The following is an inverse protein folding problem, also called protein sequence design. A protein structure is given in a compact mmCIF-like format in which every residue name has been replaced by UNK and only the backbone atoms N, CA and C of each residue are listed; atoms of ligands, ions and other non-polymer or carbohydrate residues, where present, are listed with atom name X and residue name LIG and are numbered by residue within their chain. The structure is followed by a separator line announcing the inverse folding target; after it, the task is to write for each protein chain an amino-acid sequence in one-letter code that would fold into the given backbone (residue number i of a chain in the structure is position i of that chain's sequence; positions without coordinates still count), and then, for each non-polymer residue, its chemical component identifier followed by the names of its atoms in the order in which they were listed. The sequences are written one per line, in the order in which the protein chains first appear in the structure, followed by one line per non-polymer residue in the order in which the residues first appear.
data_IF_717882970775
#
_entry.id   IF_717882970775
#
_cell.length_a   1.000
_cell.length_b   1.000
_cell.length_c   1.000
_cell.angle_alpha   90.00
_cell.angle_beta   90.00
_cell.angle_gamma   90.00
#
_symmetry.space_group_name_H-M   'P 1'
#
loop_
_entity.id
_entity.type
_entity.pdbx_description
1 polymer ?
#
# COMPACT_ATOMS: atom_id res chain seq x y z
N UNK A 1 -9.30 -0.32 8.95
CA UNK A 1 -9.34 -1.34 8.30
C UNK A 1 -9.75 -0.92 7.20
N UNK A 2 -10.92 0.11 6.50
CA UNK A 2 -11.15 0.48 5.32
C UNK A 2 -10.19 0.96 4.29
N UNK A 3 -8.94 1.90 4.81
CA UNK A 3 -7.67 1.91 3.81
C UNK A 3 -6.71 0.64 3.61
N UNK A 4 -6.43 -0.40 4.24
CA UNK A 4 -6.36 -1.70 4.16
C UNK A 4 -7.09 -2.58 2.85
N UNK A 5 -8.66 -1.92 3.02
CA UNK A 5 -9.04 -2.90 1.94
C UNK A 5 -8.85 -1.91 0.71
N UNK A 6 -9.17 -0.77 0.52
CA UNK A 6 -8.39 -0.12 -1.10
C UNK A 6 -7.07 -0.21 -1.18
N UNK A 7 -6.11 -0.57 -0.05
CA UNK A 7 -4.42 -0.92 -0.48
C UNK A 7 -4.80 -2.31 -0.94
N UNK A 8 -5.34 -3.14 -0.64
CA UNK A 8 -5.57 -4.59 -1.11
C UNK A 8 -6.26 -4.42 -2.05
N UNK A 9 -7.31 -4.08 -2.29
CA UNK A 9 -8.40 -4.03 -4.04
C UNK A 9 -7.39 -3.38 -4.93
N UNK A 10 -6.67 -2.06 -4.39
CA UNK A 10 -6.32 -1.52 -5.87
C UNK A 10 -4.37 -1.82 -6.08
N UNK A 11 -4.43 -2.40 -5.05
CA UNK A 11 -2.82 -2.55 -4.85
C UNK A 11 -1.76 -1.54 -4.43
N UNK A 12 -2.41 -0.96 -4.01
CA UNK A 12 -2.32 0.37 -3.56
C UNK A 12 -1.39 0.76 -1.91
N UNK A 13 0.26 1.56 -2.22
CA UNK A 13 0.99 1.55 -1.13
C UNK A 13 0.47 2.31 0.06
N UNK A 14 0.71 2.06 0.84
CA UNK A 14 0.16 2.76 2.32
C UNK A 14 1.46 2.84 3.37
N UNK A 15 1.12 4.07 4.12
CA UNK A 15 1.56 5.00 5.05
C UNK A 15 1.05 4.74 5.98
N UNK A 16 1.12 4.05 7.21
CA UNK A 16 0.48 4.17 8.47
C UNK A 16 1.26 5.46 9.53
N UNK A 17 0.72 6.44 10.03
CA UNK A 17 1.59 7.34 10.69
C UNK A 17 0.53 7.21 12.38
N UNK A 18 1.16 7.12 13.19
CA UNK A 18 0.46 7.11 14.51
C UNK A 18 1.65 6.68 15.78
N UNK A 19 1.19 6.85 17.04
CA UNK A 19 2.08 6.65 18.34
C UNK A 19 2.15 5.36 18.42
N UNK A 20 3.08 5.10 19.46
CA UNK A 20 3.88 3.54 19.00
C UNK A 20 2.13 2.69 19.91
N UNK A 21 2.20 1.35 20.08
CA UNK A 21 1.09 0.43 20.18
C UNK A 21 0.08 1.01 20.20
N UNK A 22 -0.14 1.56 18.61
CA UNK A 22 -1.50 1.45 17.97
C UNK A 22 -1.73 0.50 17.19
N UNK A 23 -1.00 -0.58 16.68
CA UNK A 23 -1.57 -1.62 16.21
C UNK A 23 -0.70 -1.69 14.64
N UNK A 24 0.05 -0.53 14.06
CA UNK A 24 0.28 -0.35 12.56
C UNK A 24 0.71 -2.08 12.35
N UNK A 25 2.08 -2.06 12.82
CA UNK A 25 2.66 -3.59 12.60
C UNK A 25 1.60 -4.45 12.35
N UNK A 26 0.64 -5.18 13.41
CA UNK A 26 -0.34 -6.00 13.54
C UNK A 26 -1.11 -5.52 11.65
N UNK A 27 -1.53 -4.35 11.58
CA UNK A 27 -2.31 -4.37 10.56
C UNK A 27 -1.95 -4.29 9.53
N UNK A 28 -0.47 -4.08 9.10
CA UNK A 28 0.29 -4.49 7.87
C UNK A 28 0.44 -6.02 7.75
N UNK A 29 0.70 -6.77 9.00
CA UNK A 29 1.00 -8.23 8.95
C UNK A 29 -0.46 -8.82 8.47
N UNK A 30 -1.57 -8.11 8.87
CA UNK A 30 -3.36 -8.62 8.41
C UNK A 30 -3.23 -8.58 6.77
N UNK A 31 -2.45 -7.80 6.14
CA UNK A 31 -2.43 -7.39 4.40
C UNK A 31 -2.43 -9.02 3.71
N UNK A 32 -1.49 -9.42 4.01
CA UNK A 32 -1.62 -10.45 3.17
C UNK A 32 -2.97 -11.14 3.03
N UNK A 33 -3.62 -11.37 3.95
CA UNK A 33 -4.65 -12.33 4.35
C UNK A 33 -5.55 -11.93 4.12
N UNK A 34 -5.90 -10.12 2.31
CA UNK A 34 -6.45 -9.60 2.28
C UNK A 34 -6.35 -9.87 0.62
N UNK A 35 -5.14 -10.10 0.41
CA UNK A 35 -4.47 -9.81 -1.54
C UNK A 35 -5.22 -11.32 -2.02
N UNK A 36 -5.54 -11.21 -3.37
CA UNK A 36 -5.84 -12.49 -3.63
C UNK A 36 -5.11 -13.59 -3.83
N UNK A 37 -5.26 -14.67 -4.19
CA UNK A 37 -4.38 -15.55 -4.81
C UNK A 37 -3.45 -14.80 -5.89
N UNK A 38 -2.45 -15.57 -5.65
CA UNK A 38 -1.51 -15.75 -6.78
C UNK A 38 -1.84 -16.56 -8.13
N UNK A 39 -1.65 -15.94 -9.35
CA UNK A 39 -1.97 -16.69 -10.64
C UNK A 39 -0.74 -17.63 -10.89
N UNK A 40 -0.87 -18.93 -11.48
CA UNK A 40 0.73 -19.44 -11.89
C UNK A 40 1.44 -18.78 -12.13
N UNK A 41 1.60 -17.82 -13.58
CA UNK A 41 2.39 -16.80 -13.43
C UNK A 41 3.37 -16.37 -12.42
N UNK A 42 2.02 -15.70 -11.78
CA UNK A 42 3.17 -15.01 -10.60
C UNK A 42 3.17 -15.69 -9.46
N UNK A 43 2.76 -16.92 -9.14
CA UNK A 43 4.18 -17.95 -8.47
C UNK A 43 4.70 -18.59 -8.80
N UNK A 44 4.91 -18.61 -10.48
CA UNK A 44 6.31 -19.07 -10.89
C UNK A 44 7.30 -18.15 -10.45
N UNK A 45 7.05 -16.62 -11.23
CA UNK A 45 8.29 -15.63 -10.94
C UNK A 45 8.83 -15.42 -9.61
N UNK A 46 7.39 -15.37 -8.43
CA UNK A 46 8.01 -15.71 -7.20
C UNK A 46 8.95 -16.33 -6.62
N UNK A 47 8.85 -17.45 -6.96
CA UNK A 47 8.98 -19.24 -6.84
C UNK A 47 10.28 -18.66 -7.30
N UNK A 48 10.91 -18.39 -8.87
CA UNK A 48 12.03 -18.02 -8.97
C UNK A 48 12.57 -16.93 -8.43
N UNK A 49 12.38 -16.20 -8.32
CA UNK A 49 13.12 -15.07 -7.19
C UNK A 49 13.74 -15.71 -6.02
N UNK A 50 12.56 -16.29 -5.34
CA UNK A 50 13.14 -17.24 -3.79
C UNK A 50 13.91 -17.90 -4.14
N UNK A 51 13.68 -18.93 -5.18
CA UNK A 51 15.25 -19.74 -5.32
C UNK A 51 16.43 -19.36 -5.05
N UNK A 52 16.67 -18.36 -6.08
CA UNK A 52 18.06 -17.38 -6.25
C UNK A 52 18.60 -16.96 -4.76
N UNK A 53 17.23 -16.56 -3.65
CA UNK A 53 17.27 -16.19 -2.65
C UNK A 53 17.71 -17.35 -1.53
N UNK A 54 18.17 -18.63 -2.17
CA UNK A 54 17.56 -19.72 -1.15
C UNK A 54 16.51 -19.82 -0.22
N UNK A 55 15.59 -19.16 -0.12
CA UNK A 55 14.60 -19.33 0.78
C UNK A 55 13.27 -20.21 0.45
N UNK A 56 12.98 -20.50 -0.77
CA UNK A 56 11.94 -21.30 -1.63
C UNK A 56 12.06 -22.52 -0.94
N UNK A 57 10.59 -23.10 -0.52
CA UNK A 57 10.72 -24.41 -0.50
C UNK A 57 8.76 -25.02 -0.86
N UNK A 58 9.04 -26.08 -1.12
CA UNK A 58 7.36 -26.12 -1.66
C UNK A 58 6.47 -25.93 -1.27
N UNK A 59 6.44 -25.90 0.13
CA UNK A 59 5.28 -25.48 0.51
C UNK A 59 5.12 -24.06 0.84
N UNK A 60 5.52 -22.86 0.34
CA UNK A 60 5.91 -21.70 -0.28
C UNK A 60 4.90 -20.78 -1.76
N UNK A 61 4.92 -21.87 -2.17
CA UNK A 61 3.79 -22.17 -3.57
C UNK A 61 2.92 -21.36 -3.59
N UNK A 62 2.60 -20.55 -4.27
CA UNK A 62 1.08 -19.83 -4.55
C UNK A 62 0.82 -19.03 -3.20
N UNK A 63 1.96 -18.66 -2.51
CA UNK A 63 1.82 -17.77 -0.70
C UNK A 63 2.36 -16.36 -0.95
N UNK A 64 1.61 -15.33 -1.39
CA UNK A 64 2.21 -14.01 -1.28
C UNK A 64 3.42 -14.07 -0.15
N UNK A 65 4.46 -13.38 -0.73
CA UNK A 65 5.47 -13.15 0.24
C UNK A 65 5.09 -12.21 1.38
N UNK A 66 5.72 -12.20 2.38
CA UNK A 66 5.90 -11.10 3.50
C UNK A 66 7.02 -10.47 3.85
N UNK A 67 7.73 -9.79 3.30
CA UNK A 67 8.83 -8.91 3.65
C UNK A 67 8.85 -8.33 4.64
N UNK A 68 9.70 -8.40 5.73
CA UNK A 68 9.84 -7.09 6.89
C UNK A 68 11.55 -6.99 7.47
N UNK A 69 11.72 -6.78 6.57
CA UNK A 69 13.57 -5.90 6.91
C UNK A 69 14.01 -5.46 8.18
N UNK A 70 14.55 -5.72 9.16
CA UNK A 70 14.76 -4.40 10.34
C UNK A 70 15.56 -3.68 9.93
N UNK A 71 14.98 -2.06 10.39
CA UNK A 71 15.38 -0.54 9.85
C UNK A 71 16.45 -0.80 9.66
N UNK A 72 17.80 -1.50 10.43
CA UNK A 72 19.38 -1.15 10.42
C UNK A 72 20.02 -2.23 9.18
N UNK A 73 18.64 -2.71 7.87
CA UNK A 73 19.22 -3.46 6.89
C UNK A 73 19.41 -2.16 6.33
N UNK A 74 20.76 -2.82 5.59
CA UNK A 74 21.74 -2.10 4.37
C UNK A 74 20.71 -2.06 3.00
N UNK A 75 20.88 -0.83 2.70
CA UNK A 75 21.18 -0.61 1.03
C UNK A 75 21.58 -1.85 0.17
N UNK A 76 22.42 -2.71 0.22
CA UNK A 76 22.67 -3.94 -0.14
C UNK A 76 21.80 -4.55 0.30
N UNK A 77 21.27 -4.96 1.37
CA UNK A 77 20.43 -6.03 2.39
C UNK A 77 18.74 -5.88 1.37
N UNK A 78 18.51 -4.95 1.40
CA UNK A 78 17.47 -3.87 0.45
C UNK A 78 17.16 -4.74 -0.64
N UNK A 79 18.90 -3.94 -1.42
CA UNK A 79 18.55 -3.95 -3.37
C UNK A 79 19.19 -5.94 -3.67
N UNK A 80 19.89 -6.08 -2.63
CA UNK A 80 20.74 -7.81 -3.52
C UNK A 80 22.19 -6.78 -3.44
N UNK A 81 22.79 -8.05 -3.54
CA UNK A 81 24.57 -7.80 -4.50
C UNK A 81 24.47 -9.18 -4.43
N UNK A 82 26.47 -9.47 -4.37
CA UNK A 82 27.01 -10.42 -4.34
C UNK A 82 27.62 -10.54 -5.62
N UNK A 83 28.71 -11.76 -5.74
CA UNK A 83 29.19 -12.12 -7.19
C UNK A 83 29.05 -14.18 -6.90
N UNK A 84 27.96 -14.91 -7.70
CA UNK A 84 27.10 -14.29 -8.76
C UNK A 84 25.93 -13.07 -7.77
N UNK A 85 25.34 -11.88 -8.68
CA UNK A 85 24.70 -11.56 -7.59
C UNK A 85 23.52 -12.16 -7.75
N UNK A 86 22.65 -11.58 -6.13
CA UNK A 86 21.55 -12.32 -5.63
C UNK A 86 20.58 -11.34 -5.24
N UNK A 87 19.02 -11.43 -5.46
CA UNK A 87 18.09 -10.80 -4.98
C UNK A 87 18.45 -10.21 -3.16
N UNK A 88 18.02 -9.01 -3.63
CA UNK A 88 17.65 -8.65 -1.60
C UNK A 88 16.33 -9.07 -1.31
N UNK A 89 15.91 -7.74 -0.39
CA UNK A 89 14.55 -8.04 0.14
C UNK A 89 13.41 -7.64 -0.23
N UNK A 90 13.47 -6.61 -1.02
CA UNK A 90 13.31 -5.73 -2.86
C UNK A 90 12.20 -7.03 -4.09
N UNK A 91 13.00 -7.56 -3.99
CA UNK A 91 12.83 -8.52 -5.35
C UNK A 91 12.08 -9.71 -4.14
N UNK A 92 12.66 -10.23 -3.09
CA UNK A 92 12.50 -11.41 -2.24
C UNK A 92 10.96 -11.19 -1.66
N UNK A 93 10.30 -9.68 -1.96
CA UNK A 93 8.91 -9.49 -1.97
C UNK A 93 8.27 -9.62 -3.00
N UNK A 94 8.80 -9.95 -4.09
CA UNK A 94 7.92 -9.89 -5.19
C UNK A 94 6.64 -10.69 -5.05
N UNK A 95 5.79 -9.88 -6.06
CA UNK A 95 4.37 -10.20 -5.78
C UNK A 95 3.64 -10.77 -4.63
N UNK A 96 4.38 -10.02 -3.72
CA UNK A 96 4.08 -9.99 -2.07
C UNK A 96 4.05 -8.51 -1.72
N UNK A 97 4.38 -8.35 -0.63
CA UNK A 97 4.09 -7.10 0.71
C UNK A 97 5.36 -7.14 1.04
N UNK A 98 6.15 -6.12 0.23
CA UNK A 98 7.45 -5.41 1.74
C UNK A 98 6.82 -4.22 2.87
N UNK A 99 7.21 -4.88 3.87
CA UNK A 99 6.71 -4.27 5.20
C UNK A 99 7.86 -3.06 5.83
N UNK A 100 7.70 -2.28 5.93
CA UNK A 100 9.04 -1.05 6.58
C UNK A 100 8.49 -0.50 7.73
N UNK A 101 8.91 -1.06 8.62
CA UNK A 101 8.66 -0.34 10.25
C UNK A 101 9.76 0.51 10.30
N UNK A 102 9.26 1.71 10.80
CA UNK A 102 10.26 2.75 11.76
C UNK A 102 10.58 3.18 10.52
N UNK A 103 10.42 3.70 9.70
CA UNK A 103 10.45 3.93 7.57
C UNK A 103 11.84 5.24 8.49
N UNK A 104 11.49 6.33 9.23
CA UNK A 104 12.68 7.16 9.37
C UNK A 104 14.00 6.76 9.96
N UNK A 105 13.89 5.50 10.63
CA UNK A 105 14.89 4.67 11.32
C UNK A 105 15.86 4.28 9.83
N UNK A 106 15.49 3.54 8.86
CA UNK A 106 16.20 2.92 7.86
C UNK A 106 17.23 4.19 7.48
N UNK A 107 18.43 3.61 6.86
CA UNK A 107 19.30 4.70 6.52
C UNK A 107 18.89 5.51 4.85
N UNK A 108 19.45 6.69 4.70
CA UNK A 108 18.58 7.36 3.56
C UNK A 108 18.75 6.94 2.05
N UNK A 109 20.40 5.42 2.17
CA UNK A 109 20.68 5.03 0.75
C UNK A 109 19.85 3.28 0.54
N UNK A 110 19.03 3.40 1.64
CA UNK A 110 18.14 2.23 1.90
C UNK A 110 17.06 2.80 1.23
N UNK A 111 16.30 3.54 1.54
CA UNK A 111 15.23 4.37 1.16
C UNK A 111 15.33 5.05 -0.20
N UNK A 112 15.93 5.66 -0.33
CA UNK A 112 16.34 6.18 -1.99
C UNK A 112 16.67 4.85 -3.11
N UNK A 113 16.82 3.71 -2.71
CA UNK A 113 17.02 2.48 -3.37
C UNK A 113 15.79 1.81 -3.52
N UNK A 114 14.50 2.48 -2.77
CA UNK A 114 13.31 2.12 -3.27
C UNK A 114 12.90 2.53 -4.31
N UNK A 115 13.04 3.71 -4.76
CA UNK A 115 12.05 4.78 -5.58
C UNK A 115 12.58 3.75 -7.21
N UNK A 116 13.24 3.27 -7.94
CA UNK A 116 13.18 2.73 -9.02
C UNK A 116 11.99 1.61 -9.23
N UNK A 117 12.23 0.19 -8.09
CA UNK A 117 11.50 -0.44 -8.16
C UNK A 117 10.07 -0.15 -8.20
N UNK A 118 9.34 0.74 -7.08
CA UNK A 118 7.89 1.55 -7.11
C UNK A 118 7.92 1.86 -8.12
N UNK A 119 8.34 2.44 -9.16
CA UNK A 119 8.22 3.12 -10.33
C UNK A 119 7.80 1.93 -11.46
N UNK A 120 9.56 1.34 -11.80
CA UNK A 120 9.55 -0.27 -12.60
C UNK A 120 9.19 -0.95 -12.26
N UNK A 121 9.01 -1.76 -11.27
CA UNK A 121 8.59 -3.18 -10.91
C UNK A 121 10.10 -3.85 -10.74
N UNK A 122 11.23 -3.19 -11.52
CA UNK A 122 12.13 -4.10 -11.34
C UNK A 122 13.29 -2.87 -10.73
N UNK A 123 14.52 -4.31 -10.28
CA UNK A 123 15.40 -3.56 -9.80
C UNK A 123 16.58 -3.96 -10.30
N UNK A 124 17.84 -3.47 -10.37
CA UNK A 124 18.79 -3.54 -11.40
C UNK A 124 20.09 -3.65 -10.17
N UNK A 125 21.08 -4.63 -10.30
CA UNK A 125 22.14 -4.51 -9.69
C UNK A 125 23.30 -4.38 -10.84
N UNK A 126 23.94 -3.55 -10.39
CA UNK A 126 25.36 -3.45 -11.20
C UNK A 126 26.56 -3.54 -10.71
N UNK A 127 27.50 -4.50 -11.26
CA UNK A 127 28.73 -4.41 -10.43
C UNK A 127 29.60 -5.16 -11.73
N UNK A 128 31.28 -4.30 -11.70
CA UNK A 128 32.11 -4.16 -12.39
C UNK A 128 32.76 -4.98 -13.46
N UNK A 129 31.85 -6.19 -13.56
CA UNK A 129 31.99 -7.47 -14.80
C UNK A 129 30.21 -8.04 -14.90
N UNK A 130 29.78 -7.96 -13.83
CA UNK A 130 28.16 -8.55 -14.25
C UNK A 130 27.04 -7.27 -14.13
N UNK A 131 25.83 -7.18 -14.69
CA UNK A 131 24.35 -6.64 -14.80
C UNK A 131 23.51 -7.70 -14.48
N UNK A 132 22.61 -7.80 -13.35
CA UNK A 132 21.17 -8.61 -13.12
C UNK A 132 20.52 -7.26 -12.95
N UNK A 133 19.03 -7.78 -13.64
CA UNK A 133 17.83 -7.60 -13.62
C UNK A 133 16.80 -8.53 -12.77
N UNK A 134 16.29 -7.92 -11.71
CA UNK A 134 15.70 -8.61 -10.68
C UNK A 134 13.89 -8.38 -10.38
N UNK A 135 12.88 -8.60 -10.77
CA UNK A 135 11.40 -8.42 -10.88
C UNK A 135 11.32 -7.99 -8.92
N UNK A 136 10.27 -6.98 -9.35
CA UNK A 136 10.24 -6.32 -7.88
C UNK A 136 9.03 -5.57 -7.76
N UNK A 137 8.00 -6.21 -8.22
CA UNK A 137 6.61 -5.69 -8.22
C UNK A 137 5.92 -6.25 -6.29
N UNK A 138 5.98 -5.56 -5.82
CA UNK A 138 5.14 -5.57 -4.34
C UNK A 138 4.69 -4.48 -3.78
N UNK A 139 3.94 -4.56 -2.93
CA UNK A 139 2.83 -3.35 -2.69
C UNK A 139 3.98 -2.93 -1.07
N UNK A 140 4.24 -1.62 -1.24
CA UNK A 140 5.01 -1.29 -0.29
C UNK A 140 3.62 -0.95 1.58
N UNK A 141 4.01 -1.72 2.45
CA UNK A 141 3.31 -1.17 3.16
C UNK A 141 4.72 -0.20 4.27
N UNK A 142 4.79 1.15 5.18
CA UNK A 142 5.55 1.95 5.39
C UNK A 142 4.86 2.11 6.79
N UNK A 143 5.32 2.02 8.29
CA UNK A 143 4.59 2.76 9.36
C UNK A 143 5.84 3.34 9.71
N UNK A 144 5.49 4.45 10.48
CA UNK A 144 6.39 5.76 11.52
C UNK A 144 5.41 5.93 12.61
N UNK A 145 6.43 6.42 13.57
CA UNK A 145 5.91 7.48 14.40
C UNK A 145 5.49 9.09 13.89
N UNK A 146 4.67 9.72 14.88
CA UNK A 146 4.65 10.85 14.43
C UNK A 146 5.87 11.86 14.75
N UNK A 147 6.96 11.42 15.56
CA UNK A 147 7.91 12.22 15.87
C UNK A 147 8.78 11.27 16.87
N UNK A 148 9.85 11.52 17.40
CA UNK A 148 10.66 10.91 17.82
C UNK A 148 10.61 9.92 19.23
N UNK A 149 9.93 10.61 19.88
CA UNK A 149 9.20 10.61 21.14
C UNK A 149 7.81 9.47 20.68
N UNK A 150 7.39 9.66 19.25
CA UNK A 150 6.33 8.99 19.24
C UNK A 150 4.82 9.79 20.24
N UNK A 151 4.58 10.51 20.58
CA UNK A 151 3.39 11.11 20.99
C UNK A 151 2.64 12.45 20.69
N UNK A 152 3.26 13.15 19.54
CA UNK A 152 2.98 13.97 18.92
C UNK A 152 1.10 13.57 18.57
N UNK A 153 0.63 14.38 18.94
CA UNK A 153 -1.07 14.24 18.50
C UNK A 153 -1.86 13.06 19.45
N UNK A 154 -0.95 12.49 20.78
CA UNK A 154 -1.48 11.67 21.51
C UNK A 154 -2.05 11.94 22.40
N UNK A 155 -3.44 12.06 22.93
CA UNK A 155 -4.05 12.82 23.84
C UNK A 155 -3.98 11.94 25.52
N UNK A 156 -3.42 10.57 25.29
CA UNK A 156 -2.91 10.16 26.39
C UNK A 156 -1.66 10.59 26.69
N UNK A 157 -0.94 10.83 26.43
CA UNK A 157 0.79 11.24 26.47
C UNK A 157 1.33 12.49 25.61
N UNK A 158 1.71 13.08 26.62
CA UNK A 158 2.23 14.72 25.95
C UNK A 158 3.23 14.23 24.94
N UNK A 159 3.82 14.99 23.93
CA UNK A 159 4.62 15.16 23.10
C UNK A 159 5.63 16.18 24.14
N UNK A 160 7.26 15.55 23.29
CA UNK A 160 8.39 16.00 24.29
C UNK A 160 9.10 16.80 23.69
N UNK A 161 9.09 16.52 22.43
CA UNK A 161 10.03 16.72 21.10
C UNK A 161 9.92 18.55 20.83
N UNK A 162 10.73 18.89 20.39
CA UNK A 162 11.11 20.51 19.24
C UNK A 162 10.32 20.39 17.96
N UNK A 163 10.13 21.72 17.98
CA UNK A 163 9.33 21.31 16.37
C UNK A 163 10.47 20.91 15.36
N UNK A 164 12.11 21.64 15.30
CA UNK A 164 13.16 21.10 14.75
C UNK A 164 13.33 19.99 14.91
N UNK A 165 13.47 19.22 16.48
CA UNK A 165 13.50 17.71 16.50
C UNK A 165 12.43 16.83 15.83
N UNK A 166 11.28 17.24 15.60
CA UNK A 166 10.65 16.84 14.81
C UNK A 166 10.47 16.90 12.99
N UNK A 167 11.02 17.76 12.89
CA UNK A 167 10.66 18.10 10.90
C UNK A 167 12.23 17.84 10.89
N UNK A 168 13.24 17.62 11.68
CA UNK A 168 14.61 16.44 11.43
C UNK A 168 14.19 14.95 11.23
N UNK A 169 13.47 14.76 12.24
CA UNK A 169 13.10 13.42 12.23
C UNK A 169 11.91 12.77 11.06
N UNK A 170 11.04 14.20 10.59
CA UNK A 170 10.10 13.60 8.99
C UNK A 170 10.90 14.09 8.10
N UNK A 171 11.88 14.42 8.16
CA UNK A 171 12.57 14.98 7.03
C UNK A 171 14.13 13.84 6.56
N UNK A 172 14.20 13.22 7.10
CA UNK A 172 14.56 11.42 6.74
C UNK A 172 14.16 10.94 5.59
N UNK A 173 12.87 10.90 5.78
CA UNK A 173 12.41 10.15 4.65
C UNK A 173 12.25 11.43 3.22
N UNK A 174 12.47 11.33 2.70
CA UNK A 174 12.55 12.34 1.21
C UNK A 174 11.28 12.83 0.43
N UNK A 175 11.14 13.78 0.22
CA UNK A 175 9.72 14.67 -0.74
C UNK A 175 9.50 13.43 -1.64
N UNK A 176 10.01 13.45 -2.80
CA UNK A 176 10.58 12.08 -4.07
C UNK A 176 9.54 10.35 -3.90
N UNK A 177 9.86 10.43 -2.32
CA UNK A 177 9.82 8.67 -1.53
C UNK A 177 8.13 9.13 -1.34
N UNK A 178 7.74 10.20 -0.68
CA UNK A 178 6.39 10.06 0.26
C UNK A 178 5.43 10.30 -1.16
N UNK A 179 5.81 10.56 -2.12
CA UNK A 179 5.11 11.30 -3.43
C UNK A 179 4.69 9.83 -4.02
N UNK A 180 5.41 8.92 -3.86
CA UNK A 180 5.29 7.66 -4.21
C UNK A 180 4.35 6.18 -3.34
N UNK A 181 4.15 6.66 -2.26
CA UNK A 181 3.23 6.28 -1.50
C UNK A 181 1.73 7.00 -1.65
N UNK A 182 0.70 6.13 -2.17
CA UNK A 182 -0.45 6.13 -2.55
C UNK A 182 -1.21 6.63 -1.42
N UNK A 183 -1.59 5.47 0.02
CA UNK A 183 -2.34 5.91 1.32
C UNK A 183 -1.71 6.67 1.84
N UNK A 184 -1.39 7.89 2.79
CA UNK A 184 -1.17 8.39 4.36
C UNK A 184 -2.33 8.04 4.98
N UNK A 185 -2.52 7.56 5.91
CA UNK A 185 -3.13 6.84 7.36
C UNK A 185 -2.67 7.33 8.46
N UNK A 186 -3.80 8.22 8.91
CA UNK A 186 -3.09 8.25 10.49
C UNK A 186 -3.77 6.57 11.32
N UNK A 187 -3.19 6.34 12.33
CA UNK A 187 -3.57 5.21 13.17
C UNK A 187 -3.93 6.16 14.46
N UNK A 188 -5.03 5.86 15.24
CA UNK A 188 -4.73 6.83 16.06
C UNK A 188 -4.67 5.88 17.26
N UNK A 189 -4.30 6.05 18.66
CA UNK A 189 -4.63 5.63 19.68
C UNK A 189 -5.94 5.11 20.28
N UNK A 190 -5.75 3.67 20.62
CA UNK A 190 -7.66 3.45 21.12
C UNK A 190 -7.16 3.26 22.93
N UNK A 191 -8.45 3.69 23.23
CA UNK A 191 -9.11 3.77 24.34
C UNK A 191 -8.52 2.35 25.14
N UNK A 192 -8.26 2.66 26.40
CA UNK A 192 -7.96 0.98 26.93
C UNK A 192 -9.47 0.32 26.88
N UNK A 193 -10.58 0.78 27.13
CA UNK A 193 -12.09 0.52 26.99
C UNK A 193 -12.39 -0.61 25.94
N UNK A 194 -11.66 -0.20 24.67
CA UNK A 194 -12.08 -0.73 23.75
C UNK A 194 -11.60 -2.96 23.76
N UNK A 195 -10.23 -2.69 24.62
CA UNK A 195 -9.71 -4.27 25.25
C UNK A 195 -10.23 -4.14 26.11
N UNK A 196 -10.70 -3.55 27.18
CA UNK A 196 -11.43 -4.61 28.12
C UNK A 196 -12.75 -5.00 28.17
N UNK A 197 -13.71 -4.59 26.54
CA UNK A 197 -14.89 -5.40 26.53
C UNK A 197 -14.14 -6.16 25.39
N UNK A 198 -13.99 -7.45 25.94
CA UNK A 198 -13.22 -8.85 25.55
C UNK A 198 -14.30 -8.94 23.94
N UNK A 199 -13.29 -8.57 22.63
CA UNK A 199 -14.16 -8.58 21.20
C UNK A 199 -15.35 -9.45 21.51
N UNK A 200 -16.60 -9.08 21.81
CA UNK A 200 -18.14 -8.84 21.33
C UNK A 200 -18.35 -8.10 20.14
N UNK A 201 -17.95 -7.64 18.94
CA UNK A 201 -18.15 -6.91 18.23
C UNK A 201 -19.58 -6.88 17.70
N UNK A 202 -19.94 -5.90 19.22
CA UNK A 202 -21.55 -5.63 18.47
C UNK A 202 -21.39 -4.46 17.32
N UNK A 203 -22.25 -4.81 16.37
CA UNK A 203 -22.62 -5.09 15.03
C UNK A 203 -21.36 -4.93 14.01
N UNK A 204 -21.76 -5.89 13.24
CA UNK A 204 -21.29 -6.09 11.73
C UNK A 204 -19.99 -5.79 11.40
N UNK A 205 -18.81 -5.61 11.73
CA UNK A 205 -17.31 -5.48 11.52
C UNK A 205 -17.34 -6.84 10.70
N UNK A 206 -17.03 -6.78 9.05
CA UNK A 206 -16.94 -7.52 8.62
C UNK A 206 -15.89 -8.40 8.71
N UNK A 207 -16.08 -9.36 9.10
CA UNK A 207 -14.43 -10.65 9.06
C UNK A 207 -13.65 -10.61 8.24
N UNK A 208 -12.31 -11.03 8.33
CA UNK A 208 -11.64 -11.15 7.20
C UNK A 208 -11.83 -11.84 6.18
N UNK A 209 -12.22 -12.70 6.04
CA UNK A 209 -12.58 -13.74 4.58
C UNK A 209 -14.04 -12.85 4.16
N UNK A 210 -14.75 -12.56 4.54
CA UNK A 210 -15.81 -11.27 4.32
C UNK A 210 -15.14 -10.12 3.45
N UNK A 211 -14.11 -9.63 3.87
CA UNK A 211 -13.04 -8.15 3.46
C UNK A 211 -12.67 -8.54 2.34
N UNK A 212 -11.88 -10.19 2.43
CA UNK A 212 -11.54 -10.58 1.23
C UNK A 212 -11.28 -10.88 0.16
N UNK A 213 -13.27 -11.43 0.07
CA UNK A 213 -14.33 -12.07 -0.85
C UNK A 213 -14.18 -10.37 -1.45
N UNK A 214 -14.92 -9.16 -0.98
CA UNK A 214 -14.73 -7.99 -1.57
C UNK A 214 -13.78 -7.51 -2.23
N UNK A 215 -12.60 -7.63 -1.81
CA UNK A 215 -11.33 -7.36 -2.55
C UNK A 215 -10.97 -7.90 -3.40
N UNK A 216 -11.14 -9.50 -3.44
CA UNK A 216 -10.85 -10.57 -4.47
C UNK A 216 -11.91 -9.60 -6.27
N UNK A 217 -13.23 -9.63 -5.45
CA UNK A 217 -14.38 -9.40 -6.20
C UNK A 217 -13.62 -7.58 -6.91
N UNK A 218 -13.60 -6.65 -6.23
CA UNK A 218 -13.12 -5.69 -7.12
C UNK A 218 -11.73 -5.79 -8.06
N UNK A 219 -10.98 -6.94 -7.55
CA UNK A 219 -9.67 -6.79 -8.11
C UNK A 219 -10.35 -7.27 -9.69
N UNK A 220 -11.44 -8.47 -9.42
CA UNK A 220 -11.14 -9.18 -10.82
C UNK A 220 -11.79 -7.63 -11.87
N UNK A 221 -12.66 -7.32 -11.25
CA UNK A 221 -13.08 -5.95 -12.35
C UNK A 221 -12.27 -5.00 -12.66
N UNK A 222 -11.29 -4.51 -11.79
CA UNK A 222 -10.05 -3.95 -12.73
C UNK A 222 -9.28 -4.62 -14.06
N UNK A 223 -8.73 -5.56 -13.31
CA UNK A 223 -8.82 -6.80 -14.12
C UNK A 223 -9.37 -7.15 -15.58
N UNK A 224 -10.45 -7.59 -15.36
CA UNK A 224 -11.68 -7.36 -16.65
C UNK A 224 -11.48 -6.28 -17.45
N UNK A 225 -11.28 -5.30 -17.06
CA UNK A 225 -11.77 -4.03 -17.58
C UNK A 225 -10.36 -3.12 -18.07
N UNK A 226 -8.88 -4.10 -17.65
CA UNK A 226 -7.99 -3.10 -18.07
C UNK A 226 -6.66 -3.50 -17.63
N UNK A 227 -6.72 -5.01 -17.47
CA UNK A 227 -5.62 -6.30 -17.35
C UNK A 227 -4.77 -5.92 -16.35
N UNK A 228 -4.95 -5.23 -15.17
CA UNK A 228 -3.76 -4.70 -14.14
C UNK A 228 -4.56 -4.14 -12.81
N UNK A 229 -4.31 -3.89 -11.52
CA UNK A 229 -4.84 -3.06 -9.96
C UNK A 229 -4.62 -1.74 -10.81
N UNK A 230 -5.54 -1.27 -10.21
CA UNK A 230 -5.56 0.61 -10.47
C UNK A 230 -4.28 1.07 -9.94
N UNK A 231 -3.89 0.86 -9.39
CA UNK A 231 -2.49 1.33 -8.80
C UNK A 231 -1.35 1.51 -9.73
N UNK A 232 -1.30 0.17 -10.63
CA UNK A 232 -0.36 0.07 -12.13
C UNK A 232 -1.11 0.82 -13.27
N UNK A 233 -1.82 1.73 -12.72
CA UNK A 233 -2.35 1.80 -14.60
C UNK A 233 -1.38 3.44 -14.86
N UNK A 234 -0.83 3.16 -15.67
CA UNK A 234 -0.26 4.40 -16.41
C UNK A 234 -0.87 5.94 -16.50
N UNK A 235 0.11 6.77 -16.27
CA UNK A 235 -1.09 8.32 -15.86
C UNK A 235 -1.57 8.33 -17.33
N UNK A 236 -1.56 8.09 -18.39
CA UNK A 236 -1.97 8.49 -19.70
C UNK A 236 -3.18 7.86 -19.87
N UNK A 237 -3.65 6.91 -19.06
CA UNK A 237 -4.63 5.43 -19.17
C UNK A 237 -5.51 5.92 -17.71
N UNK A 238 -5.28 7.08 -16.68
CA UNK A 238 -5.36 6.89 -15.46
C UNK A 238 -7.31 7.12 -15.55
N UNK A 239 -6.97 8.43 -16.52
CA UNK A 239 -8.60 9.65 -16.57
C UNK A 239 -9.77 8.87 -17.19
N UNK A 240 -9.06 8.32 -18.19
CA UNK A 240 -10.01 7.17 -19.02
C UNK A 240 -10.52 6.24 -18.21
N UNK A 241 -9.53 5.34 -17.20
CA UNK A 241 -10.29 4.24 -16.53
C UNK A 241 -11.15 5.04 -14.97
N UNK A 242 -10.82 6.14 -14.84
CA UNK A 242 -11.85 6.45 -13.76
C UNK A 242 -12.90 6.82 -14.39
N UNK A 243 -13.27 7.06 -15.85
CA UNK A 243 -14.23 7.51 -16.03
C UNK A 243 -15.50 8.70 -15.19
N UNK A 244 -14.66 9.84 -14.96
CA UNK A 244 -15.23 10.31 -13.89
C UNK A 244 -16.40 11.76 -14.40
N UNK A 245 -17.22 11.71 -13.41
CA UNK A 245 -18.37 12.68 -13.24
C UNK A 245 -17.86 14.03 -13.22
N UNK A 246 -18.78 14.99 -14.32
CA UNK A 246 -18.04 16.29 -13.88
C UNK A 246 -18.16 17.17 -12.30
N UNK A 247 -19.15 16.84 -11.64
CA UNK A 247 -18.97 16.84 -10.34
C UNK A 247 -17.75 16.42 -9.67
N UNK A 248 -17.15 15.43 -10.15
CA UNK A 248 -15.52 14.85 -9.24
C UNK A 248 -14.79 15.46 -9.69
N UNK A 249 -14.64 15.50 -11.24
CA UNK A 249 -13.54 16.60 -11.54
C UNK A 249 -13.97 17.95 -11.23
N UNK A 250 -14.51 18.51 -11.06
CA UNK A 250 -14.48 19.88 -10.11
C UNK A 250 -14.17 19.79 -8.80
N UNK A 251 -14.34 18.61 -8.30
CA UNK A 251 -14.00 18.55 -6.62
C UNK A 251 -12.46 18.61 -6.37
N UNK A 252 -11.72 17.37 -7.40
CA UNK A 252 -10.59 17.42 -7.80
C UNK A 252 -9.78 18.23 -8.19
N UNK A 253 -9.96 19.21 -8.60
CA UNK A 253 -9.46 20.22 -9.24
C UNK A 253 -9.44 21.57 -8.18
N UNK A 254 -10.11 21.84 -7.35
CA UNK A 254 -11.01 22.73 -6.39
C UNK A 254 -9.73 22.12 -5.16
N UNK A 255 -9.56 20.90 -4.77
CA UNK A 255 -8.98 19.67 -3.89
C UNK A 255 -7.57 20.18 -4.41
N UNK A 256 -6.93 20.33 -5.96
CA UNK A 256 -5.47 20.59 -6.07
C UNK A 256 -5.55 21.98 -6.32
N UNK A 257 -5.74 22.66 -6.48
CA UNK A 257 -5.69 24.23 -6.26
C UNK A 257 -5.36 24.56 -4.94
N UNK A 258 -6.30 24.10 -3.80
CA UNK A 258 -6.22 24.72 -2.28
C UNK A 258 -4.92 23.88 -1.99
N UNK A 259 -4.71 22.55 -2.15
CA UNK A 259 -3.74 21.76 -1.52
C UNK A 259 -2.57 21.61 -2.23
N UNK A 260 -1.95 22.23 -3.31
CA UNK A 260 -1.25 23.01 -4.19
C UNK A 260 -0.43 21.52 -5.25
N UNK A 261 -1.43 20.98 -5.46
CA UNK A 261 -0.96 19.18 -5.72
C UNK A 261 -0.18 19.01 -7.54
N UNK A 262 1.12 18.45 -7.09
CA UNK A 262 1.50 17.97 -8.67
C UNK A 262 0.40 17.21 -9.75
N UNK A 263 0.66 17.18 -10.50
CA UNK A 263 0.17 16.41 -11.70
C UNK A 263 0.13 14.38 -11.23
N UNK A 264 0.95 14.22 -10.63
CA UNK A 264 1.54 12.79 -10.16
C UNK A 264 0.56 12.72 -9.06
N UNK A 265 0.41 13.79 -8.02
CA UNK A 265 -0.77 13.35 -7.00
C UNK A 265 -2.05 12.99 -7.45
N UNK A 266 -2.58 13.86 -8.70
CA UNK A 266 -3.89 14.20 -9.54
C UNK A 266 -3.86 12.89 -9.85
N UNK A 267 -2.97 12.06 -10.56
CA UNK A 267 -3.16 10.50 -10.63
C UNK A 267 -3.14 9.70 -10.00
N UNK A 268 -2.60 9.68 -8.77
CA UNK A 268 -3.02 9.12 -7.67
C UNK A 268 -4.01 9.13 -6.73
N UNK A 269 -4.68 9.97 -6.74
CA UNK A 269 -6.03 10.56 -6.10
C UNK A 269 -7.25 9.05 -7.12
N UNK A 270 -6.91 10.22 -8.30
CA UNK A 270 -7.59 8.95 -9.45
C UNK A 270 -7.84 7.67 -9.56
N UNK A 271 -6.31 7.28 -9.18
CA UNK A 271 -6.28 5.48 -8.88
C UNK A 271 -7.45 5.37 -7.70
N UNK A 272 -6.73 5.74 -7.05
CA UNK A 272 -7.42 5.78 -5.08
C UNK A 272 -8.96 5.86 -5.46
N UNK A 273 -9.89 6.91 -6.22
CA UNK A 273 -11.33 6.89 -6.64
C UNK A 273 -11.37 5.97 -7.35
N UNK A 274 -11.33 5.62 -8.50
CA UNK A 274 -11.38 3.91 -8.89
C UNK A 274 -11.49 2.93 -7.85
N UNK A 275 -10.21 2.74 -7.58
CA UNK A 275 -10.55 1.46 -6.32
C UNK A 275 -11.66 1.76 -5.32
N UNK A 276 -11.85 2.62 -4.88
CA UNK A 276 -12.96 2.88 -3.95
C UNK A 276 -14.63 2.96 -4.64
N UNK A 277 -14.59 3.51 -6.15
CA UNK A 277 -15.83 2.77 -6.85
C UNK A 277 -16.00 1.33 -6.94
N UNK A 278 -14.98 0.77 -7.69
CA UNK A 278 -14.27 -0.46 -7.99
C UNK A 278 -15.35 -1.18 -6.54
N UNK A 279 -15.16 -1.05 -5.62
CA UNK A 279 -15.08 -1.47 -3.91
C UNK A 279 -16.59 -1.31 -3.63
N UNK A 280 -17.05 0.05 -4.18
CA UNK A 280 -18.81 0.46 -3.65
C UNK A 280 -19.42 -0.42 -5.08
N UNK A 281 -19.04 -0.61 -6.13
CA UNK A 281 -19.83 -1.37 -7.48
C UNK A 281 -20.16 -2.87 -6.45
N UNK A 282 -19.17 -3.11 -6.37
CA UNK A 282 -19.20 -4.77 -5.43
C UNK A 282 -20.04 -5.15 -4.24
N UNK A 283 -19.84 -3.38 -3.30
CA UNK A 283 -20.72 -3.68 -1.93
C UNK A 283 -22.31 -3.43 -2.05
N UNK A 284 -22.82 -3.20 -3.68
CA UNK A 284 -24.06 -3.16 -3.58
C UNK A 284 -24.67 -4.50 -4.47
N UNK A 285 -23.60 -5.18 -5.01
CA UNK A 285 -24.19 -6.72 -5.88
C UNK A 285 -24.82 -7.41 -4.21
N UNK A 286 -26.21 -7.94 -4.75
CA UNK A 286 -27.07 -8.94 -3.99
C UNK A 286 -25.67 -10.00 -3.47
N UNK A 287 -25.42 -10.27 -2.29
CA UNK A 287 -24.43 -11.67 -1.77
C UNK A 287 -25.06 -13.06 -2.55
N UNK A 288 -24.68 -13.46 -3.37
CA UNK A 288 -25.81 -15.18 -4.19
C UNK A 288 -24.28 -15.94 -3.22
N UNK A 289 -25.06 -17.09 -2.43
CA UNK A 289 -23.81 -17.76 -1.32
C UNK A 289 -23.53 -18.84 -2.50
N UNK A 290 -23.92 -19.03 -3.65
CA UNK A 290 -23.85 -20.15 -4.45
C UNK A 290 -22.74 -20.65 -5.58
N UNK A 291 -22.29 -19.36 -6.37
CA UNK A 291 -21.43 -19.07 -7.40
C UNK A 291 -20.87 -18.71 -7.30
N UNK A 292 -19.41 -18.67 -7.09
CA UNK A 292 -18.49 -17.94 -7.95
C UNK A 292 -18.40 -16.76 -8.72
N UNK A 293 -19.98 -16.84 -9.55
CA UNK A 293 -20.22 -16.20 -10.97
C UNK A 293 -20.64 -14.96 -11.23
N UNK A 294 -21.24 -14.15 -9.70
CA UNK A 294 -22.14 -13.20 -9.47
C UNK A 294 -20.88 -11.94 -9.87
N UNK A 295 -19.96 -12.08 -9.97
CA UNK A 295 -18.95 -10.86 -10.10
C UNK A 295 -18.76 -10.09 -11.26
N UNK A 296 -18.81 -11.20 -12.26
CA UNK A 296 -18.34 -10.78 -14.06
C UNK A 296 -19.50 -9.95 -14.65
N UNK A 297 -20.94 -9.51 -13.99
CA UNK A 297 -22.08 -9.24 -14.31
C UNK A 297 -22.07 -7.55 -13.54
N UNK A 298 -21.10 -7.34 -12.59
CA UNK A 298 -21.28 -5.80 -12.24
C UNK A 298 -20.59 -4.76 -13.11
N UNK A 299 -21.57 -3.75 -13.68
CA UNK A 299 -21.20 -2.98 -14.61
C UNK A 299 -19.96 -1.70 -13.70
N UNK A 300 -19.39 -1.48 -14.47
CA UNK A 300 -18.39 -0.81 -13.48
C UNK A 300 -18.63 0.82 -14.04
N UNK A 301 -18.85 1.22 -13.13
CA UNK A 301 -19.47 2.70 -12.65
C UNK A 301 -18.65 3.62 -12.80
N UNK A 302 -19.01 5.05 -13.53
CA UNK A 302 -18.33 6.19 -12.92
C UNK A 302 -17.91 6.21 -11.72
N UNK A 303 -16.26 7.01 -11.77
CA UNK A 303 -15.92 8.03 -10.70
C UNK A 303 -16.94 9.14 -9.96
N UNK A 304 -17.60 9.17 -8.78
CA UNK A 304 -18.99 10.26 -9.12
C UNK A 304 -17.87 10.96 -7.67
N UNK A 305 -18.20 12.15 -7.56
CA UNK A 305 -17.46 12.83 -6.31
C UNK A 305 -16.97 12.08 -4.86
N UNK A 306 -18.10 11.31 -4.60
CA UNK A 306 -18.11 10.45 -3.07
C UNK A 306 -17.14 9.61 -3.21
N UNK A 307 -16.46 9.10 -4.36
CA UNK A 307 -15.02 7.97 -4.41
C UNK A 307 -14.21 9.28 -3.87
N UNK A 308 -13.71 10.27 -4.90
CA UNK A 308 -12.97 10.98 -5.12
C UNK A 308 -12.58 11.72 -3.65
N UNK A 309 -14.25 12.10 -2.80
CA UNK A 309 -13.92 12.97 -1.38
C UNK A 309 -13.06 11.81 -0.59
N UNK A 310 -13.32 10.80 -0.70
CA UNK A 310 -12.98 9.28 0.40
C UNK A 310 -11.46 9.37 0.01
N UNK A 311 -11.25 9.44 -1.18
CA UNK A 311 -9.71 9.36 -2.02
C UNK A 311 -8.99 10.43 -1.40
N UNK A 312 -9.05 11.80 -1.59
CA UNK A 312 -8.64 12.82 -1.21
C UNK A 312 -8.03 12.84 0.59
N UNK A 313 -9.03 12.26 1.17
CA UNK A 313 -8.73 11.93 2.34
C UNK A 313 -7.54 11.44 3.01
N UNK A 314 -7.28 10.59 2.26
CA UNK A 314 -5.58 9.30 1.71
C UNK A 314 -4.19 10.53 1.52
N UNK A 315 -4.62 11.47 0.83
CA UNK A 315 -3.62 12.19 0.38
C UNK A 315 -3.13 13.51 1.18
N UNK A 316 -4.26 13.82 2.42
CA UNK A 316 -4.07 15.11 3.11
C UNK A 316 -2.35 14.63 3.76
N UNK A 317 -1.65 16.00 3.89
CA UNK A 317 -0.08 15.49 4.67
C UNK A 317 -0.61 15.82 6.32
N UNK A 318 0.07 14.34 6.73
CA UNK A 318 0.53 13.75 7.99
C UNK A 318 1.59 14.09 8.72
N UNK A 319 2.57 15.00 7.72
CA UNK A 319 4.25 14.81 7.83
C UNK A 319 4.30 16.26 7.41
N UNK A 320 4.80 17.05 8.02
CA UNK A 320 5.15 18.52 7.79
C UNK A 320 4.10 19.87 8.08
N UNK A 321 2.80 19.37 8.89
CA UNK A 321 2.34 20.26 9.59
C UNK A 321 2.65 20.49 10.67
#
# INVERSE_FOLDING_TARGET
KRALEIAAAGAHSLLLVGPPGTGKSMLAQRLPGLLPPMTDDEAMEAAAVASLGRDFHAGLWGLRPFRSPHHSASAVALVGGGNPPRPGEISLAHEGVLFLDELPEFNRPALESLREPLETGRITIARAARRAEFPARFQLVAALNPCPCGHRGNPLQACRCSPEAVARYQGRISGPLLERLDLLVEVPVQPPSTFARGHVSSDAEADTATVARRVQAARRLAWAAQGRPNAHLPPAATLSAADPTPAAQALLATAAERLGWSARTLHRVWRIARTVADLAAVGTAPADPGTGAACDTVPRGPVDAVHVAEAIQYRRSLIGE
#
